data_IF_848210622217
#
_entry.id   IF_848210622217
#
_cell.length_a   1.000
_cell.length_b   1.000
_cell.length_c   1.000
_cell.angle_alpha   90.00
_cell.angle_beta   90.00
_cell.angle_gamma   90.00
#
_symmetry.space_group_name_H-M   'P 1'
#
loop_
_entity.id
_entity.type
_entity.pdbx_description
1 polymer ?
#
# COMPACT_ATOMS: atom_id res chain seq x y z
N UNK A 1 -10.25 7.46 9.65
CA UNK A 1 -8.89 8.03 8.81
C UNK A 1 -9.18 9.28 8.31
N UNK A 2 -8.09 10.25 8.43
CA UNK A 2 -8.07 11.63 7.79
C UNK A 2 -8.65 11.99 6.78
N UNK A 3 -9.37 12.78 5.91
CA UNK A 3 -10.26 12.94 4.69
C UNK A 3 -8.82 13.10 4.19
N UNK A 4 -8.00 14.02 4.40
CA UNK A 4 -6.48 14.15 3.42
C UNK A 4 -5.44 13.12 3.27
N UNK A 5 -5.53 12.09 4.21
CA UNK A 5 -4.62 10.92 3.96
C UNK A 5 -5.39 10.20 2.76
N UNK A 6 -6.93 9.97 2.76
CA UNK A 6 -7.70 9.61 2.18
C UNK A 6 -7.55 10.11 0.36
N UNK A 7 -7.91 11.51 0.30
CA UNK A 7 -7.45 12.20 -0.64
C UNK A 7 -6.17 11.53 -1.60
N UNK A 8 -4.90 11.47 -0.82
CA UNK A 8 -3.37 11.19 -1.03
C UNK A 8 -3.46 9.64 -1.33
N UNK A 9 -4.20 8.46 -0.60
CA UNK A 9 -4.46 7.49 -1.26
C UNK A 9 -4.87 7.26 -2.33
N UNK A 10 -6.10 7.79 -3.28
CA UNK A 10 -6.86 7.79 -3.81
C UNK A 10 -6.19 8.33 -5.07
N UNK A 11 -5.59 9.32 -4.55
CA UNK A 11 -4.19 9.94 -5.85
C UNK A 11 -3.36 8.82 -6.26
N UNK A 12 -2.69 8.50 -5.22
CA UNK A 12 -1.95 7.05 -6.05
C UNK A 12 -2.13 6.04 -6.25
N UNK A 13 -3.54 5.27 -6.36
CA UNK A 13 -4.48 4.41 -6.44
C UNK A 13 -4.28 4.94 -8.08
N UNK A 14 -4.78 6.22 -8.76
CA UNK A 14 -5.04 6.46 -9.55
C UNK A 14 -4.09 6.84 -10.37
N UNK A 15 -3.34 7.29 -9.87
CA UNK A 15 -1.41 7.48 -10.46
C UNK A 15 -0.54 5.72 -11.20
N UNK A 16 -1.46 4.82 -9.92
CA UNK A 16 -1.31 3.40 -10.27
C UNK A 16 -1.87 3.02 -11.41
N UNK A 17 -2.94 3.24 -11.85
CA UNK A 17 -4.29 2.87 -12.96
C UNK A 17 -3.29 3.45 -14.21
N UNK A 18 -2.81 4.92 -14.38
CA UNK A 18 -2.74 5.46 -14.95
C UNK A 18 -1.11 4.67 -16.21
N UNK A 19 -0.76 4.83 -15.25
CA UNK A 19 0.94 3.95 -15.38
C UNK A 19 0.85 2.64 -15.59
N UNK A 20 -0.10 2.00 -15.05
CA UNK A 20 -0.31 0.76 -15.74
C UNK A 20 -1.24 0.42 -16.48
N UNK A 21 -1.95 1.47 -17.39
CA UNK A 21 -2.48 1.50 -18.55
C UNK A 21 -0.94 2.40 -19.61
N UNK A 22 -0.29 2.94 -19.39
CA UNK A 22 0.54 3.40 -19.96
C UNK A 22 1.75 2.15 -20.26
N UNK A 23 1.43 0.81 -19.46
CA UNK A 23 2.80 -0.22 -19.71
C UNK A 23 3.57 0.24 -18.29
N UNK A 24 4.10 1.25 -17.81
CA UNK A 24 4.72 1.56 -17.25
C UNK A 24 4.49 0.46 -15.73
N UNK A 25 4.43 -0.85 -15.20
CA UNK A 25 4.17 -1.58 -14.14
C UNK A 25 5.33 -1.33 -12.95
N UNK A 26 6.76 -0.36 -13.06
CA UNK A 26 7.18 -0.23 -11.85
C UNK A 26 6.42 0.92 -11.47
N UNK A 27 6.36 1.72 -12.21
CA UNK A 27 5.99 3.26 -11.66
C UNK A 27 4.41 3.04 -11.20
N UNK A 28 3.55 1.99 -12.18
CA UNK A 28 2.09 1.39 -11.08
C UNK A 28 2.57 1.27 -10.34
N UNK A 29 3.51 -0.12 -9.50
CA UNK A 29 3.58 -0.87 -8.66
C UNK A 29 4.20 0.59 -7.30
N UNK A 30 5.24 1.31 -7.37
CA UNK A 30 5.52 2.13 -6.24
C UNK A 30 4.49 2.78 -6.25
N UNK A 31 3.84 3.78 -7.30
CA UNK A 31 2.20 4.51 -6.43
C UNK A 31 1.36 2.87 -5.63
N UNK A 32 1.65 1.87 -5.92
CA UNK A 32 0.46 0.91 -5.06
C UNK A 32 1.68 1.15 -3.52
N UNK A 33 3.10 0.84 -3.46
CA UNK A 33 3.50 1.03 -2.45
C UNK A 33 3.78 2.38 -1.75
N UNK A 34 3.52 3.03 -2.19
CA UNK A 34 2.86 4.93 -1.16
C UNK A 34 1.49 4.15 -0.61
N UNK A 35 0.50 4.38 -1.64
CA UNK A 35 -1.07 4.03 -1.14
C UNK A 35 -1.04 3.34 -0.30
N UNK A 36 -0.16 1.75 -0.13
CA UNK A 36 0.04 1.15 0.85
C UNK A 36 0.54 1.86 2.03
N UNK A 37 1.67 2.13 2.32
CA UNK A 37 2.25 3.00 3.49
C UNK A 37 1.23 4.14 4.17
N UNK A 38 0.42 5.15 3.24
CA UNK A 38 -0.40 5.85 3.82
C UNK A 38 -1.65 5.17 4.52
N UNK A 39 -1.82 4.04 3.63
CA UNK A 39 -2.95 2.98 4.27
C UNK A 39 -2.88 2.48 5.34
N UNK A 40 -1.79 1.77 5.69
CA UNK A 40 -1.05 1.21 6.69
C UNK A 40 -2.54 1.17 8.34
N UNK A 41 -2.82 2.32 8.39
CA UNK A 41 -3.47 2.35 9.96
C UNK A 41 -4.91 2.38 9.51
N UNK A 42 -5.40 2.03 8.20
CA UNK A 42 -6.98 1.56 8.23
C UNK A 42 -6.93 0.22 7.17
N UNK A 43 -7.71 -1.09 8.33
CA UNK A 43 -7.82 -1.92 7.64
C UNK A 43 -8.65 -2.14 6.25
N UNK A 44 -9.33 -1.24 6.26
CA UNK A 44 -9.97 -0.56 4.79
C UNK A 44 -9.07 -0.60 3.85
N UNK A 45 -8.55 0.61 3.85
CA UNK A 45 -7.52 0.77 2.75
C UNK A 45 -6.05 0.04 2.45
N UNK A 46 -5.32 -0.35 3.62
CA UNK A 46 -4.69 -1.29 3.96
C UNK A 46 -4.78 -2.43 2.98
N UNK A 47 -5.95 -3.21 3.45
CA UNK A 47 -6.63 -4.58 2.25
C UNK A 47 -6.94 -4.21 1.05
N UNK A 48 -7.36 -2.83 0.57
CA UNK A 48 -7.29 -2.63 -0.68
C UNK A 48 -6.29 -2.36 -1.48
N UNK A 49 -5.81 -2.01 -1.02
CA UNK A 49 -4.50 -1.61 -1.56
C UNK A 49 -3.18 -2.99 -1.90
N UNK A 50 -3.26 -4.08 -0.76
CA UNK A 50 -3.31 -5.49 -1.30
C UNK A 50 -3.45 -6.18 -2.35
N UNK A 51 -5.00 -5.85 -2.29
CA UNK A 51 -5.90 -6.19 -3.48
C UNK A 51 -5.98 -5.58 -4.56
N UNK A 52 -4.90 -4.94 -4.25
CA UNK A 52 -4.69 -3.73 -5.70
C UNK A 52 -3.10 -4.28 -6.30
N UNK A 53 -2.41 -4.59 -5.48
CA UNK A 53 -1.18 -5.38 -5.49
C UNK A 53 -1.10 -6.78 -6.21
N UNK A 54 -2.15 -7.74 -5.30
CA UNK A 54 -2.76 -8.52 -5.88
C UNK A 54 -2.67 -8.79 -7.41
N UNK A 55 -4.02 -7.72 -7.92
CA UNK A 55 -4.40 -7.67 -9.24
C UNK A 55 -2.72 -7.52 -9.90
N UNK A 56 -2.29 -6.21 -9.59
CA UNK A 56 -0.58 -6.22 -10.46
C UNK A 56 -0.11 -7.24 -10.61
N UNK A 57 -0.13 -8.04 -9.70
CA UNK A 57 0.98 -9.21 -9.93
C UNK A 57 0.01 -10.69 -10.90
N UNK A 58 -0.98 -10.49 -10.87
CA UNK A 58 -1.53 -11.23 -11.67
C UNK A 58 -1.39 -10.67 -13.07
N UNK A 59 -1.17 -9.52 -13.13
CA UNK A 59 -1.36 -8.52 -14.61
C UNK A 59 0.63 -8.84 -14.87
N UNK A 60 1.36 -8.62 -13.94
CA UNK A 60 2.50 -8.72 -14.60
C UNK A 60 3.03 -10.17 -14.79
N UNK A 61 2.50 -11.30 -14.38
CA UNK A 61 2.56 -12.43 -13.90
C UNK A 61 3.67 -12.49 -12.97
N UNK A 62 3.54 -12.18 -11.49
CA UNK A 62 4.68 -12.11 -10.77
C UNK A 62 3.90 -13.21 -9.98
N UNK A 63 4.32 -14.59 -10.08
CA UNK A 63 3.62 -15.57 -8.82
C UNK A 63 4.46 -15.29 -7.41
N UNK A 64 5.16 -14.53 -7.59
CA UNK A 64 5.95 -14.28 -6.07
C UNK A 64 5.22 -13.29 -5.66
N UNK A 65 4.63 -12.26 -5.93
CA UNK A 65 3.97 -10.75 -5.62
C UNK A 65 2.53 -11.34 -5.73
N UNK A 66 2.03 -12.69 -6.12
CA UNK A 66 0.41 -13.31 -6.19
C UNK A 66 0.64 -13.97 -4.82
N UNK A 67 1.38 -15.01 -4.27
CA UNK A 67 1.43 -15.58 -3.20
C UNK A 67 1.37 -14.68 -2.47
N UNK A 68 2.43 -13.70 -2.16
CA UNK A 68 2.67 -12.69 -1.29
C UNK A 68 1.43 -11.96 -0.70
N UNK A 69 1.13 -11.16 -1.64
CA UNK A 69 -0.54 -10.62 -1.55
C UNK A 69 -1.59 -11.59 -0.83
N UNK A 70 -1.38 -12.98 -1.13
CA UNK A 70 -2.80 -13.74 -0.70
C UNK A 70 -2.51 -13.80 0.97
N UNK A 71 -1.15 -13.86 1.13
CA UNK A 71 -0.89 -13.72 2.88
C UNK A 71 -1.11 -12.69 3.29
N UNK A 72 -0.63 -11.55 3.08
CA UNK A 72 -0.79 -10.34 3.19
C UNK A 72 -2.15 -9.95 3.80
N UNK A 73 -2.81 -10.36 2.77
CA UNK A 73 -4.56 -9.95 2.71
C UNK A 73 -5.15 -10.67 3.91
N UNK A 74 -4.72 -11.92 3.80
CA UNK A 74 -5.30 -11.93 5.75
C UNK A 74 -4.41 -11.85 6.36
N UNK A 75 -3.80 -11.17 6.54
CA UNK A 75 -2.48 -10.51 7.52
C UNK A 75 -3.39 -9.16 8.12
N UNK A 76 -3.59 -8.42 7.08
CA UNK A 76 -4.40 -6.90 6.97
C UNK A 76 -5.46 -7.00 7.54
N UNK A 77 -6.50 -8.11 7.12
CA UNK A 77 -7.58 -7.99 7.20
C UNK A 77 -7.96 -8.55 8.42
N UNK A 78 -6.72 -8.96 9.60
CA UNK A 78 -6.98 -9.62 11.13
C UNK A 78 -5.88 -9.07 11.93
N UNK A 79 -4.56 -8.29 11.56
CA UNK A 79 -3.59 -8.10 12.46
C UNK A 79 -4.63 -6.09 12.47
N UNK A 80 -4.80 -5.86 11.35
CA UNK A 80 -4.43 -3.89 11.36
C UNK A 80 -5.72 -3.24 12.33
N UNK A 81 -7.03 -4.07 12.77
CA UNK A 81 -7.98 -3.80 13.20
C UNK A 81 -7.37 -3.67 15.22
N UNK A 82 -6.49 -4.96 15.09
CA UNK A 82 -5.59 -4.30 16.03
C UNK A 82 -4.22 -3.17 16.44
N UNK A 83 -4.64 -2.72 15.51
CA UNK A 83 -3.31 -1.40 15.03
C UNK A 83 -1.93 -2.41 14.96
N UNK A 84 -1.84 -3.68 14.63
CA UNK A 84 -0.75 -4.08 14.52
C UNK A 84 -0.74 -4.31 13.00
N UNK A 85 0.40 -3.50 12.30
CA UNK A 85 1.11 -3.26 11.53
C UNK A 85 2.83 -3.23 11.16
N UNK A 86 3.28 -3.03 10.40
CA UNK A 86 4.92 -2.74 10.20
C UNK A 86 4.85 -1.44 9.97
N UNK A 87 4.85 -0.12 10.49
CA UNK A 87 5.06 0.78 9.98
C UNK A 87 6.31 1.63 8.69
N UNK A 88 5.05 1.82 8.03
CA UNK A 88 6.63 2.47 6.62
C UNK A 88 6.97 1.16 5.68
N UNK A 89 6.12 -0.01 6.28
CA UNK A 89 6.67 -0.93 4.99
C UNK A 89 5.88 -1.20 3.60
N UNK A 90 6.97 -0.93 2.36
CA UNK A 90 5.71 -1.04 0.97
C UNK A 90 5.05 -1.66 0.83
N UNK A 91 4.75 -2.94 1.51
CA UNK A 91 3.70 -4.25 1.16
C UNK A 91 4.34 -4.79 -0.13
N UNK A 92 5.24 -4.75 -0.78
CA UNK A 92 5.86 -5.35 -1.79
C UNK A 92 6.28 -7.35 -1.84
N UNK A 93 5.95 -8.14 -2.16
CA UNK A 93 6.61 -9.64 -1.60
C UNK A 93 8.25 -9.40 -1.91
N UNK A 94 8.86 -8.36 -2.16
CA UNK A 94 10.25 -8.53 -2.42
C UNK A 94 11.15 -8.26 -0.93
N UNK A 95 9.84 -7.68 0.15
CA UNK A 95 9.94 -6.85 1.71
C UNK A 95 9.52 -8.25 2.66
N UNK A 96 10.76 -8.06 3.60
CA UNK A 96 9.58 -8.73 4.85
C UNK A 96 8.13 -8.42 5.31
N UNK A 97 7.52 -8.93 5.50
CA UNK A 97 5.89 -8.26 5.89
C UNK A 97 6.06 -8.05 7.32
N UNK A 98 6.92 -8.23 8.16
CA UNK A 98 6.74 -8.19 9.74
C UNK A 98 8.21 -6.75 10.08
N UNK A 99 8.81 -6.53 8.53
CA UNK A 99 9.81 -5.73 9.16
C UNK A 99 9.24 -3.85 9.18
N UNK A 100 9.63 -3.10 10.06
CA UNK A 100 9.43 -1.73 9.98
C UNK A 100 10.39 -1.14 9.12
N UNK A 101 9.67 -0.18 7.91
CA UNK A 101 10.69 0.81 7.26
C UNK A 101 10.66 2.05 7.43
N UNK A 102 11.80 3.13 6.94
CA UNK A 102 11.37 4.36 7.00
C UNK A 102 10.43 4.87 6.07
N UNK A 103 9.64 5.91 6.04
CA UNK A 103 8.81 6.35 5.53
C UNK A 103 9.47 7.52 4.79
N UNK A 104 8.89 7.59 3.00
CA UNK A 104 9.22 8.75 2.24
C UNK A 104 9.15 10.38 2.91
N UNK A 105 9.87 10.86 2.89
CA UNK A 105 10.08 12.21 3.65
C UNK A 105 8.54 12.54 3.75
N UNK A 106 7.63 12.78 2.09
CA UNK A 106 6.60 13.27 1.33
C UNK A 106 5.49 12.85 2.00
N UNK A 107 5.48 11.07 2.50
CA UNK A 107 4.54 10.54 2.91
C UNK A 107 4.35 10.98 4.17
N UNK A 108 5.40 11.17 5.13
CA UNK A 108 5.69 11.16 6.58
C UNK A 108 4.91 12.91 6.77
N UNK A 109 5.34 13.82 5.91
CA UNK A 109 4.55 14.90 5.94
C UNK A 109 3.34 15.28 5.74
N UNK A 110 2.33 13.83 5.09
CA UNK A 110 1.09 13.78 5.03
C UNK A 110 0.10 13.44 6.09
N UNK A 111 1.22 12.13 6.53
CA UNK A 111 0.97 11.61 7.98
C UNK A 111 0.32 12.85 9.05
N UNK A 112 1.45 13.31 9.05
CA UNK A 112 1.79 14.08 10.45
C UNK A 112 0.98 15.71 10.28
N UNK A 113 0.72 16.10 9.03
CA UNK A 113 -0.39 16.85 9.12
C UNK A 113 -2.03 16.56 9.33
N UNK A 114 -1.97 15.44 8.86
CA UNK A 114 -3.71 14.58 9.51
C UNK A 114 -3.89 14.47 10.98
N UNK A 115 -2.29 14.25 11.47
CA UNK A 115 -2.11 14.03 13.20
C UNK A 115 -2.69 15.44 13.56
N UNK A 116 -2.31 16.74 13.29
CA UNK A 116 -2.50 17.96 13.56
C UNK A 116 -3.83 18.38 13.45
N UNK A 117 -5.05 17.82 12.61
CA UNK A 117 -6.01 18.27 12.44
C UNK A 117 -6.75 17.48 13.20
#
# INVERSE_FOLDING_TARGET
MNAVVEKHIESEIAEAGILAAAGDAAGAFRHLERAHVLGQSSTYYHTRVHWLMLKHGFRERDAREVAGQVLRIGGAATKTPLGIYPKGNTGGANVNPLKPMPIEPDLAEILEQAERE
#
